data_IF_886256879690
#
_entry.id   IF_886256879690
#
_cell.length_a   1.000
_cell.length_b   1.000
_cell.length_c   1.000
_cell.angle_alpha   90.00
_cell.angle_beta   90.00
_cell.angle_gamma   90.00
#
_symmetry.space_group_name_H-M   'P 1'
#
loop_
_entity.id
_entity.type
_entity.pdbx_description
1 polymer ?
#
# COMPACT_ATOMS: atom_id res chain seq x y z
N UNK A 1 -60.65 4.67 32.36
CA UNK A 1 -59.20 4.78 31.57
C UNK A 1 -59.70 5.23 29.85
N UNK A 2 -59.75 6.68 29.89
CA UNK A 2 -60.47 6.99 28.49
C UNK A 2 -59.75 7.06 27.46
N UNK A 3 -59.93 6.36 26.43
CA UNK A 3 -59.43 6.68 25.48
C UNK A 3 -59.77 7.90 24.15
N UNK A 4 -58.55 8.38 24.66
CA UNK A 4 -58.15 9.86 23.89
C UNK A 4 -58.09 9.42 22.16
N UNK A 5 -58.77 8.80 21.66
CA UNK A 5 -58.79 9.29 20.19
C UNK A 5 -58.77 10.06 19.69
N UNK A 6 -58.07 11.41 19.47
CA UNK A 6 -58.39 12.62 19.15
C UNK A 6 -58.28 12.33 17.67
N UNK A 7 -59.63 13.00 17.11
CA UNK A 7 -60.03 13.36 15.79
C UNK A 7 -59.59 14.16 14.79
N UNK A 8 -58.22 13.72 14.64
CA UNK A 8 -56.75 14.32 13.70
C UNK A 8 -57.38 14.84 12.58
N UNK A 9 -58.49 14.06 12.06
CA UNK A 9 -59.57 14.20 10.53
C UNK A 9 -60.63 14.81 10.87
N UNK A 10 -60.60 16.77 10.70
CA UNK A 10 -61.69 17.65 11.10
C UNK A 10 -62.33 17.74 9.18
N UNK A 11 -61.65 17.56 8.98
CA UNK A 11 -62.12 17.89 6.71
C UNK A 11 -61.40 16.59 6.05
N UNK A 12 -62.39 16.64 4.74
CA UNK A 12 -62.02 16.18 4.39
C UNK A 12 -61.00 15.80 2.97
N UNK A 13 -60.65 17.29 3.23
CA UNK A 13 -59.55 17.76 2.59
C UNK A 13 -58.32 17.27 3.00
N UNK A 14 -58.49 17.59 4.82
CA UNK A 14 -57.19 16.43 4.99
C UNK A 14 -56.82 15.63 5.17
N UNK A 15 -58.51 14.58 5.35
CA UNK A 15 -58.05 13.25 4.74
C UNK A 15 -57.34 12.73 3.63
N UNK A 16 -57.63 13.53 2.49
CA UNK A 16 -56.90 13.47 1.07
C UNK A 16 -55.83 13.90 1.08
N UNK A 17 -55.26 15.14 1.80
CA UNK A 17 -53.81 15.48 1.91
C UNK A 17 -52.89 14.23 2.78
N UNK A 18 -53.68 13.90 3.88
CA UNK A 18 -52.64 13.05 4.50
C UNK A 18 -52.58 11.32 3.81
N UNK A 19 -53.37 10.83 2.95
CA UNK A 19 -53.46 9.64 2.11
C UNK A 19 -52.34 10.19 1.12
N UNK A 20 -52.25 11.05 0.44
CA UNK A 20 -51.64 11.57 -0.61
C UNK A 20 -50.15 11.82 0.07
N UNK A 21 -49.40 12.85 0.85
CA UNK A 21 -48.83 12.91 1.62
C UNK A 21 -47.95 11.53 2.22
N UNK A 22 -49.19 10.72 3.04
CA UNK A 22 -48.09 9.48 3.28
C UNK A 22 -47.94 8.24 2.08
N UNK A 23 -48.82 8.15 0.68
CA UNK A 23 -47.91 7.82 -0.10
C UNK A 23 -46.59 8.71 -0.82
N UNK A 24 -46.88 9.73 -1.14
CA UNK A 24 -45.89 10.80 -1.86
C UNK A 24 -44.61 10.86 -1.11
N UNK A 25 -44.35 11.35 0.04
CA UNK A 25 -43.81 11.73 1.18
C UNK A 25 -42.60 10.71 1.03
N UNK A 26 -42.76 9.29 1.42
CA UNK A 26 -41.14 8.25 1.30
C UNK A 26 -41.03 7.91 -0.48
N UNK A 27 -41.80 8.25 -1.42
CA UNK A 27 -41.63 8.19 -2.63
C UNK A 27 -40.15 9.06 -2.94
N UNK A 28 -40.41 10.72 -2.63
CA UNK A 28 -39.33 11.28 -2.52
C UNK A 28 -38.66 11.56 -1.60
N UNK A 29 -38.53 10.98 -0.78
CA UNK A 29 -37.45 10.79 0.24
C UNK A 29 -36.38 9.21 -0.26
N UNK A 30 -37.51 8.38 -1.08
CA UNK A 30 -36.43 7.59 -1.72
C UNK A 30 -35.78 7.94 -2.99
N UNK A 31 -36.74 8.98 -3.77
CA UNK A 31 -35.97 9.73 -4.78
C UNK A 31 -34.75 10.31 -4.83
N UNK A 32 -34.80 11.49 -3.93
CA UNK A 32 -33.72 11.93 -2.98
C UNK A 32 -32.63 11.42 -2.41
N UNK A 33 -32.80 10.30 -1.92
CA UNK A 33 -31.81 9.45 -1.78
C UNK A 33 -30.88 8.70 -2.44
N UNK A 34 -31.50 8.47 -3.64
CA UNK A 34 -30.87 8.00 -4.24
C UNK A 34 -30.41 8.89 -5.57
N UNK A 35 -30.58 10.01 -6.00
CA UNK A 35 -30.16 11.08 -6.26
C UNK A 35 -28.81 11.56 -5.45
N UNK A 36 -28.77 11.77 -4.20
CA UNK A 36 -27.96 12.20 -3.08
C UNK A 36 -26.90 11.11 -3.48
N UNK A 37 -27.50 9.64 -3.29
CA UNK A 37 -26.20 8.37 -3.51
C UNK A 37 -25.40 8.22 -4.46
N UNK A 38 -26.07 8.96 -5.71
CA UNK A 38 -25.85 8.69 -7.19
C UNK A 38 -24.94 10.35 -7.55
N UNK A 39 -25.15 10.97 -6.68
CA UNK A 39 -24.24 12.21 -7.18
C UNK A 39 -22.95 12.14 -6.04
N UNK A 40 -23.10 11.49 -4.74
CA UNK A 40 -21.90 11.51 -3.69
C UNK A 40 -21.04 10.15 -4.70
N UNK A 41 -21.06 9.61 -5.26
CA UNK A 41 -20.57 8.62 -5.89
C UNK A 41 -19.67 8.62 -7.25
N UNK A 42 -19.87 9.78 -8.05
CA UNK A 42 -19.34 10.18 -9.30
C UNK A 42 -17.99 10.67 -9.11
N UNK A 43 -17.20 11.07 -8.32
CA UNK A 43 -15.71 11.62 -8.15
C UNK A 43 -14.27 10.14 -7.76
N UNK A 44 -15.34 8.64 -7.43
CA UNK A 44 -14.67 7.93 -6.74
C UNK A 44 -14.68 6.44 -7.46
N UNK A 45 -15.67 5.82 -8.00
CA UNK A 45 -15.95 4.82 -8.44
C UNK A 45 -15.05 4.50 -9.93
N UNK A 46 -15.12 4.94 -10.70
CA UNK A 46 -14.26 4.81 -11.90
C UNK A 46 -12.72 4.34 -11.64
N UNK A 47 -12.35 4.60 -10.87
CA UNK A 47 -10.60 4.14 -10.51
C UNK A 47 -10.89 3.18 -9.44
N UNK A 48 -11.77 2.90 -8.97
CA UNK A 48 -11.56 1.59 -7.41
C UNK A 48 -11.80 0.37 -7.64
N UNK A 49 -12.88 0.70 -9.06
CA UNK A 49 -13.11 -1.20 -9.28
C UNK A 49 -12.26 -1.58 -10.47
N UNK A 50 -11.71 -0.74 -11.60
CA UNK A 50 -10.11 -1.50 -12.18
C UNK A 50 -9.29 -1.67 -11.33
N UNK A 51 -8.44 -1.22 -10.44
CA UNK A 51 -7.72 -1.73 -9.53
C UNK A 51 -8.02 -2.59 -8.83
N UNK A 52 -9.30 -2.84 -8.49
CA UNK A 52 -9.28 -4.06 -7.59
C UNK A 52 -9.69 -5.73 -8.45
N UNK A 53 -10.27 -5.37 -9.72
CA UNK A 53 -10.28 -6.47 -10.80
C UNK A 53 -8.80 -6.67 -11.53
N UNK A 54 -7.84 -5.75 -10.95
CA UNK A 54 -6.53 -6.11 -11.46
C UNK A 54 -5.93 -7.77 -11.57
N UNK A 55 -6.37 -8.88 -12.47
CA UNK A 55 -5.72 -10.07 -12.63
C UNK A 55 -4.86 -10.00 -11.22
N UNK A 56 -5.03 -11.09 -10.33
CA UNK A 56 -3.99 -11.23 -9.36
C UNK A 56 -2.73 -12.18 -9.73
N UNK A 57 -2.79 -12.21 -11.14
CA UNK A 57 -1.55 -12.61 -12.10
C UNK A 57 -1.55 -12.11 -13.01
N UNK A 58 -0.66 -11.12 -13.21
CA UNK A 58 -0.01 -10.64 -14.30
C UNK A 58 1.35 -11.81 -14.45
N UNK A 59 1.22 -12.89 -14.73
CA UNK A 59 2.60 -13.66 -15.21
C UNK A 59 2.96 -12.80 -16.19
N UNK A 60 4.25 -11.92 -15.84
CA UNK A 60 4.92 -11.14 -16.44
C UNK A 60 5.68 -12.54 -17.05
N UNK A 61 5.82 -12.68 -18.04
CA UNK A 61 6.76 -14.24 -18.25
C UNK A 61 7.90 -13.69 -19.02
N UNK A 62 8.52 -13.02 -17.61
CA UNK A 62 10.38 -12.32 -17.58
C UNK A 62 10.96 -13.14 -18.51
N UNK A 63 10.98 -12.75 -19.91
CA UNK A 63 12.21 -13.92 -20.75
C UNK A 63 13.02 -13.71 -20.39
N UNK A 64 13.11 -15.24 -19.88
CA UNK A 64 14.69 -15.75 -19.57
C UNK A 64 16.04 -15.73 -20.56
N UNK A 65 15.49 -15.44 -21.60
CA UNK A 65 17.07 -15.10 -22.78
C UNK A 65 17.20 -13.41 -22.96
N UNK A 66 16.25 -12.44 -22.24
CA UNK A 66 16.80 -11.24 -22.28
C UNK A 66 17.45 -10.75 -21.65
N UNK A 67 18.51 -9.78 -21.65
CA UNK A 67 19.10 -9.06 -20.99
C UNK A 67 18.46 -8.41 -19.26
N UNK A 68 19.03 -8.77 -18.21
CA UNK A 68 18.10 -8.02 -16.99
C UNK A 68 18.75 -7.11 -16.96
N UNK A 69 17.65 -6.17 -17.09
CA UNK A 69 18.43 -4.73 -16.43
C UNK A 69 18.47 -5.01 -14.78
N UNK A 70 19.14 -4.55 -14.63
CA UNK A 70 19.60 -4.55 -12.85
C UNK A 70 19.01 -3.47 -12.42
N UNK A 71 18.21 -3.81 -11.08
CA UNK A 71 17.67 -2.49 -10.43
C UNK A 71 18.72 -1.38 -9.48
N UNK A 72 18.46 -0.42 -9.76
CA UNK A 72 19.29 0.29 -8.70
C UNK A 72 18.78 0.26 -7.18
N UNK A 73 19.65 0.53 -6.25
CA UNK A 73 19.72 0.40 -5.18
C UNK A 73 18.52 1.22 -4.67
N UNK A 74 17.99 2.01 -4.80
CA UNK A 74 16.99 3.03 -4.32
C UNK A 74 15.55 2.07 -4.71
N UNK A 75 15.24 1.59 -6.19
CA UNK A 75 14.15 0.78 -6.49
C UNK A 75 14.24 -0.29 -5.75
N UNK A 76 15.14 -1.49 -5.71
CA UNK A 76 15.05 -2.58 -4.57
C UNK A 76 15.17 -2.08 -2.85
N UNK A 77 15.33 -1.34 -3.16
CA UNK A 77 15.31 -0.38 -1.34
C UNK A 77 13.47 -0.17 -1.19
N UNK A 78 12.72 0.47 -2.41
CA UNK A 78 11.67 0.82 -2.40
C UNK A 78 10.46 -0.43 -2.75
N UNK A 79 11.19 -1.39 -3.46
CA UNK A 79 10.39 -2.25 -3.81
C UNK A 79 10.37 -3.85 -2.28
N UNK A 80 11.43 -3.77 -1.41
CA UNK A 80 12.14 -5.02 -0.14
C UNK A 80 11.86 -4.12 0.81
N UNK A 81 13.02 -3.08 1.04
CA UNK A 81 13.12 -3.07 2.49
C UNK A 81 12.57 -1.94 3.09
N UNK A 82 11.53 -0.96 2.31
CA UNK A 82 10.83 0.44 2.90
C UNK A 82 9.88 -0.19 3.88
N UNK A 83 8.72 -1.08 3.38
CA UNK A 83 8.07 -1.35 4.47
C UNK A 83 8.69 -1.83 6.06
N UNK A 84 9.75 -2.04 6.09
CA UNK A 84 10.16 -1.68 7.23
C UNK A 84 11.08 -0.83 7.58
N UNK A 85 11.98 -0.39 7.05
CA UNK A 85 12.71 0.56 6.95
C UNK A 85 12.15 1.53 6.95
N UNK A 86 11.12 2.34 6.48
CA UNK A 86 10.79 3.35 6.54
C UNK A 86 10.18 3.89 8.46
N UNK A 87 9.33 2.87 8.00
CA UNK A 87 8.92 3.32 9.48
C UNK A 87 9.18 2.87 10.76
N UNK A 88 9.97 1.97 10.79
CA UNK A 88 10.69 1.41 12.13
C UNK A 88 10.42 0.20 12.41
N UNK A 89 9.14 -0.68 11.62
CA UNK A 89 8.61 -1.81 11.96
C UNK A 89 9.67 -2.92 12.54
N UNK A 90 8.89 -3.54 13.56
CA UNK A 90 9.51 -4.93 13.95
C UNK A 90 11.29 -4.06 14.69
N UNK A 91 11.37 -3.17 15.67
CA UNK A 91 12.82 -2.84 15.58
C UNK A 91 13.35 -2.52 14.11
N UNK A 92 13.19 -2.18 13.28
CA UNK A 92 14.40 -1.59 11.67
C UNK A 92 14.20 -0.56 12.16
N UNK A 93 16.37 -0.46 11.78
CA UNK A 93 16.49 0.76 11.91
C UNK A 93 15.82 1.59 10.84
N UNK A 94 15.60 3.07 10.95
CA UNK A 94 14.49 3.67 10.29
C UNK A 94 15.92 4.22 8.80
N UNK A 95 15.37 4.45 7.85
CA UNK A 95 16.02 5.54 7.16
C UNK A 95 16.44 7.36 7.12
N UNK A 96 17.47 7.13 7.17
CA UNK A 96 17.94 8.25 7.45
C UNK A 96 18.66 8.45 8.96
N UNK A 97 18.45 7.35 9.95
CA UNK A 97 18.53 7.65 10.64
C UNK A 97 20.06 7.18 11.32
N UNK A 98 20.64 8.05 11.30
CA UNK A 98 22.58 8.13 12.03
C UNK A 98 22.65 7.32 13.04
N UNK A 99 21.61 7.64 14.07
CA UNK A 99 22.19 7.04 15.12
C UNK A 99 21.55 5.37 15.47
N UNK A 100 21.13 4.76 14.79
CA UNK A 100 20.07 3.90 14.91
C UNK A 100 21.16 3.41 13.51
N UNK A 101 21.79 3.50 13.30
CA UNK A 101 22.57 2.87 11.88
C UNK A 101 23.91 3.10 12.52
N UNK A 102 24.76 3.58 13.18
CA UNK A 102 25.92 3.87 13.78
C UNK A 102 26.60 2.70 13.93
N UNK A 103 26.04 1.58 15.25
CA UNK A 103 26.48 0.65 15.20
C UNK A 103 26.62 -0.38 14.10
N UNK A 104 25.83 -0.38 13.41
CA UNK A 104 25.61 -1.54 11.79
C UNK A 104 26.88 -0.97 10.88
N UNK A 105 26.82 0.21 10.74
CA UNK A 105 27.43 0.54 9.63
C UNK A 105 29.26 0.40 10.41
N UNK A 106 29.87 0.30 11.05
CA UNK A 106 30.76 -0.19 11.79
C UNK A 106 31.43 -1.52 11.22
N UNK A 107 30.50 -2.60 11.10
CA UNK A 107 30.16 -4.00 10.46
C UNK A 107 30.77 -3.76 8.51
N UNK A 108 30.78 -2.70 8.39
CA UNK A 108 31.39 -2.64 6.87
C UNK A 108 30.36 -2.81 6.03
N UNK A 109 30.76 -3.03 4.58
CA UNK A 109 29.72 -3.33 3.26
C UNK A 109 29.42 -5.11 3.85
N UNK A 110 30.15 -5.81 4.05
CA UNK A 110 30.33 -7.17 3.76
C UNK A 110 29.41 -7.45 5.17
N UNK A 111 29.44 -7.38 6.58
CA UNK A 111 28.98 -7.18 7.57
C UNK A 111 27.08 -7.14 7.15
N UNK A 112 27.32 -5.75 6.20
CA UNK A 112 25.47 -5.59 6.87
C UNK A 112 25.05 -6.37 5.69
N UNK A 113 25.31 -6.36 4.22
CA UNK A 113 25.59 -7.33 3.27
C UNK A 113 25.52 -9.21 3.78
N UNK A 114 25.78 -9.64 4.51
CA UNK A 114 25.93 -10.54 5.09
C UNK A 114 24.65 -10.90 5.93
N UNK A 115 24.05 -9.52 6.51
CA UNK A 115 23.04 -9.35 7.57
C UNK A 115 21.46 -9.61 6.79
N UNK A 116 21.72 -8.99 5.15
CA UNK A 116 20.08 -8.77 4.36
C UNK A 116 20.24 -10.23 3.91
N UNK A 117 21.44 -11.21 3.68
CA UNK A 117 21.56 -12.90 2.68
C UNK A 117 20.85 -13.40 3.79
N UNK A 118 21.05 -13.19 4.82
CA UNK A 118 20.80 -14.24 6.37
C UNK A 118 19.44 -13.88 6.94
N UNK A 119 19.64 -12.82 6.97
CA UNK A 119 18.59 -12.17 7.73
C UNK A 119 19.09 -11.81 9.09
N UNK A 120 18.17 -11.16 9.78
CA UNK A 120 18.89 -10.97 11.50
C UNK A 120 18.07 -10.43 12.08
N UNK A 121 17.05 -11.39 13.27
CA UNK A 121 16.18 -11.28 14.42
C UNK A 121 14.80 -11.70 13.40
N UNK A 122 13.87 -10.27 13.28
CA UNK A 122 12.85 -10.28 12.60
C UNK A 122 13.12 -10.05 11.20
N UNK A 123 14.23 -9.05 10.68
CA UNK A 123 14.46 -9.04 9.66
C UNK A 123 14.55 -10.67 8.23
N UNK A 124 13.51 -10.95 7.62
CA UNK A 124 13.93 -12.10 6.79
C UNK A 124 15.00 -12.19 5.71
N UNK A 125 15.22 -13.56 5.76
CA UNK A 125 16.54 -13.38 4.81
C UNK A 125 16.55 -12.94 3.58
N UNK A 126 17.28 -12.02 2.87
CA UNK A 126 16.94 -11.20 1.76
C UNK A 126 16.08 -10.45 1.65
N UNK A 127 15.12 -9.65 2.76
CA UNK A 127 14.20 -8.88 3.16
C UNK A 127 12.99 -9.97 2.64
N UNK A 128 12.94 -11.13 2.48
CA UNK A 128 11.62 -11.70 1.86
C UNK A 128 11.46 -12.15 0.73
N UNK A 129 12.62 -11.28 -0.63
CA UNK A 129 12.86 -11.38 -2.00
C UNK A 129 13.45 -12.22 -2.11
N UNK A 130 12.56 -12.83 -3.25
CA UNK A 130 13.42 -14.87 -4.08
C UNK A 130 14.81 -14.28 -4.81
N UNK A 131 15.70 -14.71 -4.43
CA UNK A 131 16.97 -14.82 -5.46
C UNK A 131 16.49 -14.51 -7.15
N UNK A 132 15.89 -15.47 -7.22
CA UNK A 132 15.27 -15.32 -9.16
C UNK A 132 14.45 -13.46 -9.46
N UNK A 133 14.48 -12.93 -8.87
CA UNK A 133 13.30 -11.72 -8.60
C UNK A 133 15.12 -10.27 -8.64
N UNK A 134 15.41 -10.60 -7.56
CA UNK A 134 16.83 -9.96 -7.00
C UNK A 134 18.11 -10.39 -6.57
N UNK A 135 18.84 -10.04 -7.30
CA UNK A 135 20.42 -10.63 -7.22
C UNK A 135 21.08 -10.23 -6.12
N UNK A 136 22.34 -10.94 -5.54
CA UNK A 136 22.89 -10.49 -4.38
C UNK A 136 23.75 -9.06 -4.46
N UNK A 137 23.32 -9.09 -6.55
CA UNK A 137 24.32 -7.57 -6.32
C UNK A 137 23.37 -6.59 -6.18
N UNK A 138 21.94 -6.50 -6.68
CA UNK A 138 20.83 -5.87 -6.63
C UNK A 138 20.50 -5.58 -5.00
N UNK A 139 20.49 -6.52 -3.80
CA UNK A 139 20.53 -6.29 -2.60
C UNK A 139 21.92 -5.32 -2.09
N UNK A 140 23.17 -5.92 -2.74
CA UNK A 140 24.38 -4.83 -2.26
C UNK A 140 23.82 -3.50 -2.50
N UNK A 141 23.71 -3.11 -3.60
CA UNK A 141 22.94 -1.85 -4.00
C UNK A 141 22.01 -1.45 -3.08
N UNK A 142 21.13 -1.99 -2.70
CA UNK A 142 20.35 -1.55 -1.84
C UNK A 142 21.09 -1.29 -0.08
N UNK A 143 21.60 -2.33 0.02
CA UNK A 143 22.44 -1.77 1.17
C UNK A 143 23.25 -0.92 1.31
N UNK A 144 23.94 -0.65 0.59
CA UNK A 144 24.61 0.90 0.02
C UNK A 144 23.63 2.02 0.41
N UNK A 145 22.38 2.24 -0.51
CA UNK A 145 21.63 3.46 -0.41
C UNK A 145 21.33 3.45 0.82
N UNK A 146 20.78 2.33 1.64
CA UNK A 146 19.96 2.51 3.02
C UNK A 146 21.36 2.87 3.89
N UNK A 147 22.06 2.85 4.20
CA UNK A 147 23.42 3.14 4.77
C UNK A 147 23.88 3.90 4.54
N UNK A 148 23.69 4.53 2.77
CA UNK A 148 24.66 5.83 3.20
C UNK A 148 23.87 7.08 3.40
N UNK A 149 22.45 6.74 3.30
CA UNK A 149 21.26 7.20 3.71
C UNK A 149 21.47 8.06 5.41
N UNK A 150 21.71 7.11 6.09
CA UNK A 150 22.38 7.38 7.44
C UNK A 150 23.59 7.75 7.71
N UNK A 151 24.56 8.26 6.61
CA UNK A 151 25.72 8.94 7.16
C UNK A 151 27.10 8.23 6.67
N UNK A 152 26.75 6.59 5.94
CA UNK A 152 27.87 5.92 5.59
C UNK A 152 28.49 6.29 4.51
N UNK A 153 29.52 6.04 4.40
CA UNK A 153 30.39 5.89 3.32
C UNK A 153 30.71 5.08 2.38
N UNK A 154 29.59 3.99 1.82
CA UNK A 154 30.31 3.17 1.59
C UNK A 154 30.07 3.19 -0.18
N UNK A 155 31.21 2.09 -0.56
CA UNK A 155 31.15 2.48 -2.53
C UNK A 155 30.13 1.41 -2.79
N UNK A 156 30.15 1.94 -4.34
CA UNK A 156 29.12 0.72 -5.30
C UNK A 156 29.75 -0.78 -5.29
N UNK A 157 29.16 -1.61 -5.29
CA UNK A 157 29.56 -2.78 -5.63
C UNK A 157 29.46 -3.34 -6.92
N UNK A 158 30.68 -3.44 -7.68
CA UNK A 158 31.11 -3.80 -8.75
C UNK A 158 29.95 -4.25 -9.33
N UNK A 159 29.71 -4.48 -10.58
CA UNK A 159 29.11 -5.19 -11.08
C UNK A 159 29.34 -6.32 -11.87
N UNK A 160 28.57 -8.08 -11.67
CA UNK A 160 28.86 -8.98 -11.88
C UNK A 160 29.28 -8.86 -13.82
N UNK A 161 30.25 -9.37 -13.81
CA UNK A 161 31.11 -9.97 -15.41
C UNK A 161 30.06 -10.50 -16.15
N UNK A 162 28.96 -10.01 -17.23
CA UNK A 162 28.14 -10.56 -17.95
C UNK A 162 29.15 -11.96 -18.73
N UNK A 163 28.74 -13.14 -18.00
CA UNK A 163 28.90 -14.44 -18.34
C UNK A 163 28.71 -14.59 -19.28
N UNK A 164 29.50 -15.14 -20.45
CA UNK A 164 29.07 -15.49 -21.39
C UNK A 164 28.61 -16.87 -21.35
#
# INVERSE_FOLDING_TARGET
MSNEHGNLIKNPKQLIIMVFASFFVPLIIILLLMVFVNNGKREDSSQSSDQLIKPVGQLNFKDASAPRVLQTGEQVYKAVCASCHTSGAAGAPKFGDSAAWTARLSKGYDGLLTAVLKGKGAMPARGGASPTDISDYELGRAVVYLANSAGGKLAEPKAPEPTK
#
